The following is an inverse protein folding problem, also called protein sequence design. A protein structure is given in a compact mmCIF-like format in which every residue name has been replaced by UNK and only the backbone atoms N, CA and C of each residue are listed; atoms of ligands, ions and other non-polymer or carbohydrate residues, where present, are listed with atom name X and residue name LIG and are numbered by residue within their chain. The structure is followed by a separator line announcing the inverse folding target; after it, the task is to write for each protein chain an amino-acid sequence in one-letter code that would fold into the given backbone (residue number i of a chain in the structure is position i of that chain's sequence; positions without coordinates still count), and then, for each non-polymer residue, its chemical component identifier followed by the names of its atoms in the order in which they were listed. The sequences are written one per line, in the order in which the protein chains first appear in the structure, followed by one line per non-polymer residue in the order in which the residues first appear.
data_IF_125080560087
#
_entry.id   IF_125080560087
#
_cell.length_a   1.000
_cell.length_b   1.000
_cell.length_c   1.000
_cell.angle_alpha   90.00
_cell.angle_beta   90.00
_cell.angle_gamma   90.00
#
_symmetry.space_group_name_H-M   'P 1'
#
loop_
_entity.id
_entity.type
_entity.pdbx_description
1 polymer ?
#
# COMPACT_ATOMS: atom_id res chain seq x y z
N UNK A 1 -20.12 10.78 7.02
CA UNK A 1 -19.80 9.66 6.47
C UNK A 1 -20.05 8.93 5.16
N UNK A 2 -21.96 9.65 5.73
CA UNK A 2 -22.53 9.12 4.17
C UNK A 2 -22.46 10.02 2.82
N UNK A 3 -21.79 10.93 2.89
CA UNK A 3 -21.31 11.87 2.16
C UNK A 3 -20.07 11.84 0.95
N UNK A 4 -19.00 10.80 1.35
CA UNK A 4 -18.17 10.05 1.08
C UNK A 4 -18.58 8.92 0.06
N UNK A 5 -19.37 8.14 0.73
CA UNK A 5 -19.82 7.17 0.14
C UNK A 5 -20.59 7.31 -1.34
N UNK A 6 -21.68 8.79 -0.95
CA UNK A 6 -22.46 9.31 -2.59
C UNK A 6 -21.07 9.46 -3.44
N UNK A 7 -20.08 10.85 -2.98
CA UNK A 7 -19.05 11.31 -3.68
C UNK A 7 -17.97 10.26 -4.53
N UNK A 8 -17.70 8.88 -3.67
CA UNK A 8 -16.91 8.07 -4.19
C UNK A 8 -18.37 6.58 -4.87
N UNK A 9 -19.00 6.72 -5.09
CA UNK A 9 -19.94 5.86 -5.19
C UNK A 9 -19.52 4.95 -6.33
N UNK A 10 -18.57 5.79 -7.30
CA UNK A 10 -18.08 4.54 -7.91
C UNK A 10 -17.05 3.53 -7.87
N UNK A 11 -16.09 4.15 -7.18
CA UNK A 11 -14.78 3.47 -6.38
C UNK A 11 -15.91 2.58 -5.47
N UNK A 12 -16.54 2.90 -4.54
CA UNK A 12 -17.09 1.80 -3.75
C UNK A 12 -17.96 0.59 -4.44
N UNK A 13 -18.81 0.89 -5.82
CA UNK A 13 -19.87 -0.26 -6.42
C UNK A 13 -18.54 -0.68 -7.53
N UNK A 14 -16.96 -0.66 -7.86
CA UNK A 14 -16.38 -0.82 -8.90
C UNK A 14 -16.40 -2.83 -8.90
N UNK A 15 -16.69 -3.62 -7.87
CA UNK A 15 -16.63 -4.82 -7.36
C UNK A 15 -17.74 -5.43 -8.38
N UNK A 16 -18.85 -4.64 -8.73
CA UNK A 16 -20.09 -4.94 -9.77
C UNK A 16 -19.75 -4.89 -11.01
N UNK A 17 -18.53 -4.21 -11.42
CA UNK A 17 -18.34 -3.99 -12.85
C UNK A 17 -17.10 -4.67 -13.43
N UNK A 18 -15.81 -4.78 -11.84
CA UNK A 18 -14.86 -5.27 -12.46
C UNK A 18 -14.45 -6.70 -11.36
N UNK A 19 -14.62 -8.20 -12.02
CA UNK A 19 -14.31 -8.67 -11.18
C UNK A 19 -13.52 -9.03 -10.50
N UNK A 20 -11.95 -8.64 -10.88
CA UNK A 20 -10.92 -8.20 -10.16
C UNK A 20 -10.85 -7.70 -9.15
N UNK A 21 -11.39 -6.25 -8.80
CA UNK A 21 -11.83 -5.96 -7.38
C UNK A 21 -12.59 -6.34 -6.82
N UNK A 22 -11.87 -6.92 -5.29
CA UNK A 22 -13.03 -7.20 -4.26
C UNK A 22 -13.69 -6.34 -3.85
N UNK A 23 -14.75 -7.22 -3.22
CA UNK A 23 -16.09 -6.45 -2.34
C UNK A 23 -15.46 -5.17 -1.25
N UNK A 24 -14.42 -5.73 -0.38
CA UNK A 24 -13.65 -5.57 0.42
C UNK A 24 -12.48 -4.54 0.45
N UNK A 25 -12.79 -3.38 1.34
CA UNK A 25 -11.23 -2.25 1.13
C UNK A 25 -10.15 -2.96 2.56
N UNK A 26 -10.73 -4.28 2.93
CA UNK A 26 -10.01 -4.66 4.24
C UNK A 26 -8.21 -4.62 4.30
N UNK A 27 -8.10 -4.88 2.92
CA UNK A 27 -6.21 -4.38 2.72
C UNK A 27 -5.72 -2.89 2.88
N UNK A 28 -6.24 -2.52 2.37
CA UNK A 28 -6.22 -0.60 2.34
C UNK A 28 -6.37 -0.26 3.77
N UNK A 29 -6.97 -0.37 4.39
CA UNK A 29 -7.76 0.06 6.19
C UNK A 29 -5.90 -0.60 6.71
N UNK A 30 -5.71 -2.24 5.90
CA UNK A 30 -4.64 -2.64 7.11
C UNK A 30 -3.34 -1.98 7.16
N UNK A 31 -3.04 -1.45 5.70
CA UNK A 31 -2.41 -0.69 5.33
C UNK A 31 -1.97 0.37 6.12
N UNK A 32 -3.28 1.25 6.31
CA UNK A 32 -3.43 2.65 7.31
C UNK A 32 -3.43 2.28 8.59
N UNK A 33 -3.51 1.22 9.02
CA UNK A 33 -3.93 0.52 10.63
C UNK A 33 -2.56 1.43 11.01
N UNK A 34 -1.29 0.97 10.18
CA UNK A 34 -0.07 0.78 11.20
C UNK A 34 0.88 2.04 11.32
N UNK A 35 -0.28 3.06 10.39
CA UNK A 35 -0.05 4.82 10.87
C UNK A 35 -0.38 5.15 12.42
N UNK A 36 -1.63 4.81 12.18
CA UNK A 36 -2.46 4.76 13.50
C UNK A 36 -1.91 4.00 14.88
N UNK A 37 -1.55 2.71 14.67
CA UNK A 37 -0.86 1.95 15.38
C UNK A 37 0.41 2.87 16.15
N UNK A 38 1.75 3.30 15.45
CA UNK A 38 2.71 4.03 15.53
C UNK A 38 2.49 5.02 16.44
N UNK A 39 0.90 6.11 15.96
CA UNK A 39 0.95 6.95 17.12
C UNK A 39 -0.04 6.44 17.93
N UNK A 40 -1.04 5.34 18.45
CA UNK A 40 -1.15 4.83 19.72
C UNK A 40 -0.15 4.45 20.20
N UNK A 41 1.09 3.68 20.11
CA UNK A 41 1.83 2.48 20.84
C UNK A 41 2.86 3.60 20.71
N UNK A 42 3.99 3.77 19.45
CA UNK A 42 5.20 4.64 19.36
C UNK A 42 5.09 5.71 20.16
N UNK A 43 3.98 6.65 20.33
CA UNK A 43 4.00 8.59 20.37
C UNK A 43 4.07 8.95 19.44
N UNK A 44 3.59 8.17 17.96
CA UNK A 44 3.53 8.85 16.83
C UNK A 44 4.94 8.97 16.29
N UNK A 45 5.04 10.19 15.40
CA UNK A 45 6.48 10.60 14.49
C UNK A 45 6.88 12.13 15.02
N UNK A 46 7.78 12.58 15.13
CA UNK A 46 8.48 13.39 16.08
C UNK A 46 8.42 14.52 14.86
N UNK A 47 8.71 14.01 13.37
CA UNK A 47 8.61 15.11 11.96
C UNK A 47 7.80 14.58 11.31
N UNK A 48 7.00 15.32 10.40
CA UNK A 48 6.55 15.05 9.09
C UNK A 48 7.10 14.32 8.32
N UNK A 49 8.14 14.75 7.67
CA UNK A 49 9.14 13.74 6.72
C UNK A 49 9.58 12.42 7.27
N UNK A 50 9.71 12.39 8.89
CA UNK A 50 9.26 10.79 8.94
C UNK A 50 8.32 9.89 8.78
N UNK A 51 7.68 11.08 9.15
CA UNK A 51 5.91 9.96 9.01
C UNK A 51 5.69 9.87 7.13
N UNK A 52 5.76 10.37 6.12
CA UNK A 52 6.01 10.34 5.04
C UNK A 52 7.57 9.74 4.59
N UNK A 53 8.28 9.24 5.04
CA UNK A 53 9.21 8.39 4.84
C UNK A 53 8.89 6.78 5.40
N UNK A 54 7.74 6.63 6.36
CA UNK A 54 7.42 5.11 6.81
C UNK A 54 6.48 4.91 6.38
N UNK A 55 5.29 6.15 5.59
CA UNK A 55 4.38 5.95 4.58
C UNK A 55 5.06 5.46 3.41
N UNK A 56 5.99 6.21 2.34
CA UNK A 56 6.81 5.42 1.12
C UNK A 56 6.96 4.20 1.24
N UNK A 57 8.02 3.60 2.32
CA UNK A 57 8.52 2.52 2.85
C UNK A 57 7.45 1.25 2.89
N UNK A 58 6.04 1.85 3.43
CA UNK A 58 5.58 0.59 4.26
C UNK A 58 4.52 0.56 2.24
N UNK A 59 4.13 1.72 1.55
CA UNK A 59 3.63 1.95 0.27
C UNK A 59 4.57 0.97 -0.78
N UNK A 60 5.86 1.50 -0.58
CA UNK A 60 6.32 0.08 -1.64
C UNK A 60 6.41 -1.12 -1.21
N UNK A 61 6.46 -1.61 0.13
CA UNK A 61 6.30 -3.24 0.09
C UNK A 61 4.98 -3.51 0.47
N UNK A 62 3.78 -3.13 0.53
CA UNK A 62 2.77 -3.20 0.24
C UNK A 62 2.34 -3.45 -1.57
N UNK A 63 3.20 -2.63 -2.34
CA UNK A 63 3.04 -2.95 -3.82
C UNK A 63 4.03 -4.38 -4.18
N UNK A 64 5.10 -4.26 -3.73
CA UNK A 64 5.77 -5.50 -3.77
C UNK A 64 4.81 -6.80 -3.99
N UNK A 65 4.11 -6.86 -2.40
CA UNK A 65 3.70 -7.66 -2.09
C UNK A 65 2.16 -8.25 -2.86
N UNK A 66 1.73 -7.33 -3.34
CA UNK A 66 0.45 -7.09 -4.34
C UNK A 66 0.76 -7.81 -5.60
N UNK A 67 2.06 -7.27 -5.85
CA UNK A 67 2.96 -8.36 -7.24
C UNK A 67 2.88 -9.37 -6.97
N UNK A 68 3.27 -10.14 -5.92
CA UNK A 68 3.48 -11.76 -5.60
C UNK A 68 5.15 -11.38 -5.97
N UNK A 69 6.06 -10.39 -5.29
CA UNK A 69 7.25 -10.27 -4.92
C UNK A 69 7.57 -10.69 -3.49
N UNK A 70 8.98 -11.81 -3.71
CA UNK A 70 9.42 -11.95 -2.76
C UNK A 70 10.00 -10.64 -1.70
N UNK A 71 9.30 -10.39 -0.65
CA UNK A 71 9.76 -8.99 0.04
C UNK A 71 11.15 -9.18 0.74
N UNK A 72 11.48 -10.25 0.83
CA UNK A 72 13.06 -10.38 1.64
C UNK A 72 14.33 -9.81 0.30
N UNK A 73 13.97 -10.17 -0.99
CA UNK A 73 14.50 -10.02 -2.12
C UNK A 73 14.43 -8.31 -2.33
N UNK A 74 13.23 -7.74 -2.26
CA UNK A 74 13.16 -6.69 -2.35
C UNK A 74 13.65 -5.76 -1.77
N UNK A 75 13.58 -5.86 -0.36
CA UNK A 75 14.29 -5.21 0.54
C UNK A 75 16.20 -5.06 0.21
N UNK A 76 16.54 -6.15 0.01
CA UNK A 76 18.03 -6.56 -0.42
C UNK A 76 18.30 -5.43 -2.10
N UNK A 77 17.37 -5.71 -2.65
CA UNK A 77 17.72 -5.07 -4.10
C UNK A 77 17.62 -3.54 -3.88
N UNK A 78 16.65 -3.15 -2.81
CA UNK A 78 16.23 -1.82 -2.80
C UNK A 78 17.80 -0.83 -1.49
N UNK A 79 18.15 -1.88 -1.06
CA UNK A 79 19.37 -1.64 -0.20
C UNK A 79 20.54 -1.73 -0.83
N UNK A 80 20.88 -2.16 -1.76
CA UNK A 80 22.15 -2.17 -3.37
C UNK A 80 22.09 -1.08 -3.90
N UNK A 81 20.60 -0.31 -4.46
CA UNK A 81 20.08 0.71 -5.09
C UNK A 81 19.91 0.25 -6.39
N UNK A 82 19.44 -1.12 -6.77
CA UNK A 82 18.72 -1.92 -7.69
C UNK A 82 17.18 -1.71 -7.18
N UNK A 83 16.77 -1.19 -8.48
CA UNK A 83 14.92 -1.50 -8.57
C UNK A 83 14.12 -2.46 -9.31
N UNK A 84 15.07 -2.68 -10.08
CA UNK A 84 15.08 -4.04 -10.59
C UNK A 84 14.07 -4.76 -11.22
N UNK A 85 13.53 -5.54 -9.92
CA UNK A 85 12.37 -6.11 -9.37
C UNK A 85 10.82 -5.76 -9.56
N UNK A 86 10.77 -4.51 -9.65
CA UNK A 86 9.65 -3.89 -10.05
C UNK A 86 9.14 -3.72 -12.00
N UNK A 87 10.42 -3.61 -12.23
CA UNK A 87 10.64 -3.85 -13.94
C UNK A 87 10.52 -4.73 -14.92
N UNK A 88 11.09 -6.09 -14.00
CA UNK A 88 11.14 -7.32 -15.09
C UNK A 88 9.63 -8.33 -14.48
N UNK A 89 8.90 -7.40 -13.64
CA UNK A 89 7.71 -8.50 -13.50
C UNK A 89 6.14 -7.71 -14.62
N UNK A 90 7.03 -6.23 -15.21
CA UNK A 90 6.37 -5.45 -16.02
C UNK A 90 6.14 -5.86 -17.36
N UNK A 91 7.23 -6.67 -18.08
CA UNK A 91 7.81 -7.17 -18.87
C UNK A 91 7.57 -8.43 -19.58
N UNK A 92 7.08 -9.37 -18.43
CA UNK A 92 6.26 -10.94 -19.06
C UNK A 92 4.38 -10.50 -18.75
N UNK A 93 4.34 -10.30 -20.25
CA UNK A 93 3.19 -10.47 -20.85
C UNK A 93 3.18 -10.33 -22.71
#
# INVERSE_FOLDING_TARGET
MLLRLQNFRGDVLRFLTEPDVPFTNNQAERDLRMMKCKQKISGGFGSFDFAVSFANIRSFLSTASKHGLNLLEVITDALEGNVSVFLSSITTS
#
